data_IF_448042279238
#
_entry.id   IF_448042279238
#
_cell.length_a   1.000
_cell.length_b   1.000
_cell.length_c   1.000
_cell.angle_alpha   90.00
_cell.angle_beta   90.00
_cell.angle_gamma   90.00
#
_symmetry.space_group_name_H-M   'P 1'
#
loop_
_entity.id
_entity.type
_entity.pdbx_description
1 polymer ?
#
# COMPACT_ATOMS: atom_id res chain seq x y z
N UNK A 1 8.34 -4.86 -16.22
CA UNK A 1 8.70 -3.49 -15.56
C UNK A 1 7.72 -2.10 -16.31
N UNK A 2 7.66 -1.72 -17.29
CA UNK A 2 6.97 -1.13 -18.09
C UNK A 2 4.99 -1.50 -17.60
N UNK A 3 5.09 -2.72 -17.97
CA UNK A 3 3.46 -3.38 -17.51
C UNK A 3 3.18 -2.70 -15.90
N UNK A 4 3.90 -2.81 -15.31
CA UNK A 4 3.59 -2.47 -13.30
C UNK A 4 3.81 -1.44 -13.25
N UNK A 5 3.75 -0.38 -14.37
CA UNK A 5 4.20 0.91 -13.59
C UNK A 5 2.61 1.59 -14.40
N UNK A 6 2.37 1.08 -14.95
CA UNK A 6 1.16 1.36 -15.53
C UNK A 6 -0.11 0.93 -14.95
N UNK A 7 0.02 -0.26 -14.60
CA UNK A 7 -0.97 -0.79 -13.43
C UNK A 7 -2.04 0.29 -12.26
N UNK A 8 -3.31 0.43 -12.20
CA UNK A 8 -4.07 0.99 -11.54
C UNK A 8 -4.37 -0.17 -10.21
N UNK A 9 -3.96 0.07 -9.49
CA UNK A 9 -4.20 -0.93 -8.13
C UNK A 9 -5.76 -0.38 -7.34
N UNK A 10 -6.13 -1.51 -6.63
CA UNK A 10 -7.10 -1.06 -6.02
C UNK A 10 -6.97 -1.85 -4.01
N UNK A 11 -7.57 -1.76 -3.29
CA UNK A 11 -7.45 -2.11 -2.41
C UNK A 11 -8.76 -3.05 -1.88
N UNK A 12 -8.39 -4.07 -1.36
CA UNK A 12 -9.77 -4.97 -0.75
C UNK A 12 -10.83 -3.74 0.21
N UNK A 13 -11.92 -4.64 -0.17
CA UNK A 13 -13.08 -3.61 0.48
C UNK A 13 -13.35 -4.29 1.75
N UNK A 14 -12.81 -5.34 2.41
CA UNK A 14 -12.69 -6.20 3.20
C UNK A 14 -11.45 -5.48 4.58
N UNK A 15 -10.84 -4.70 4.42
CA UNK A 15 -9.83 -4.30 5.43
C UNK A 15 -10.34 -2.75 5.68
N UNK A 16 -10.00 -2.84 7.31
CA UNK A 16 -10.35 -1.25 8.30
C UNK A 16 -8.51 -1.23 8.54
N UNK A 17 -8.73 0.35 7.81
CA UNK A 17 -7.24 1.00 8.41
C UNK A 17 -7.85 1.67 9.79
N UNK A 18 -6.88 1.46 11.25
CA UNK A 18 -7.00 2.03 12.28
C UNK A 18 -5.66 2.82 12.58
N UNK A 19 -5.27 4.11 13.06
CA UNK A 19 -4.52 4.38 13.70
C UNK A 19 -4.24 4.26 15.03
N UNK A 20 -2.79 3.68 15.14
CA UNK A 20 -2.78 3.64 16.87
C UNK A 20 -1.17 4.14 17.17
N UNK A 21 -1.36 5.40 17.78
CA UNK A 21 -0.22 6.02 17.92
C UNK A 21 0.60 6.44 16.59
N UNK A 22 2.01 5.78 16.46
CA UNK A 22 2.03 6.45 14.94
C UNK A 22 2.29 5.35 13.82
N UNK A 23 1.78 4.23 14.65
CA UNK A 23 1.33 2.81 13.60
C UNK A 23 0.15 3.07 13.05
N UNK A 24 -0.01 2.41 11.87
CA UNK A 24 -0.90 2.45 10.84
C UNK A 24 -1.33 0.78 10.50
N UNK A 25 -2.23 0.52 11.24
CA UNK A 25 -2.56 -0.45 11.59
C UNK A 25 -4.10 -1.66 10.14
N UNK A 26 -3.75 -2.90 9.51
CA UNK A 26 -5.07 -2.63 8.91
C UNK A 26 -4.96 -3.84 9.17
N UNK A 27 -6.60 -4.13 9.49
CA UNK A 27 -7.30 -5.27 10.05
C UNK A 27 -8.18 -6.08 8.89
N UNK A 28 -8.09 -7.03 8.24
CA UNK A 28 -9.08 -7.66 8.02
C UNK A 28 -10.81 -8.02 8.14
N UNK A 29 -11.59 -7.58 7.81
CA UNK A 29 -13.11 -7.90 7.90
C UNK A 29 -13.62 -9.33 7.47
N UNK A 30 -12.76 -10.21 8.75
CA UNK A 30 -13.33 -11.50 8.64
C UNK A 30 -14.23 -12.28 9.41
N UNK A 31 -15.02 -12.93 8.96
CA UNK A 31 -16.02 -13.94 9.77
C UNK A 31 -14.95 -15.19 10.36
N UNK A 32 -14.49 -15.27 9.89
CA UNK A 32 -13.30 -16.68 10.43
C UNK A 32 -12.28 -15.94 11.33
N UNK A 33 -12.07 -16.78 12.76
CA UNK A 33 -11.00 -16.55 13.89
C UNK A 33 -9.56 -16.74 12.64
N UNK A 34 -9.68 -17.96 12.36
CA UNK A 34 -8.41 -17.98 11.37
C UNK A 34 -7.55 -16.98 10.12
N UNK A 35 -8.26 -16.19 9.71
CA UNK A 35 -8.06 -15.36 8.97
C UNK A 35 -7.80 -13.78 10.13
N UNK A 36 -7.94 -13.84 10.98
CA UNK A 36 -8.03 -12.51 11.79
C UNK A 36 -6.52 -12.54 12.21
N UNK A 37 -5.34 -13.46 12.37
CA UNK A 37 -3.80 -13.12 12.30
C UNK A 37 -2.91 -12.28 11.75
N UNK A 38 -3.71 -12.37 10.15
CA UNK A 38 -3.13 -11.19 9.25
C UNK A 38 -3.60 -9.65 9.59
N UNK A 39 -2.99 -9.60 10.83
CA UNK A 39 -2.90 -7.71 10.52
C UNK A 39 -1.49 -7.15 10.16
N UNK A 40 -1.96 -6.19 9.72
CA UNK A 40 -0.29 -5.48 8.90
C UNK A 40 -0.38 -4.53 9.48
N UNK A 41 0.89 -4.18 9.99
CA UNK A 41 1.33 -2.95 10.46
C UNK A 41 2.33 -2.28 9.68
N UNK A 42 1.71 -1.04 9.03
CA UNK A 42 2.41 -0.20 8.12
C UNK A 42 3.41 0.87 9.01
N UNK A 43 4.81 1.13 8.48
CA UNK A 43 5.58 2.33 8.59
C UNK A 43 4.33 3.91 8.17
N UNK A 44 5.24 5.03 8.16
CA UNK A 44 4.82 5.90 7.98
C UNK A 44 4.82 6.20 6.24
N UNK A 45 5.66 5.47 5.69
CA UNK A 45 6.20 5.47 4.13
C UNK A 45 5.13 4.59 3.39
N UNK A 46 4.92 3.31 4.17
CA UNK A 46 3.89 2.23 3.38
C UNK A 46 2.68 2.69 3.65
N UNK A 47 1.82 3.53 4.90
CA UNK A 47 0.92 3.81 5.04
C UNK A 47 0.38 5.30 3.94
N UNK A 48 1.56 5.86 3.79
CA UNK A 48 1.06 6.79 2.78
C UNK A 48 1.23 6.17 1.25
N UNK A 49 1.80 5.20 0.73
CA UNK A 49 1.50 4.42 -0.21
C UNK A 49 0.13 3.85 -0.24
N UNK A 50 0.06 3.04 0.99
CA UNK A 50 -1.84 2.58 0.64
C UNK A 50 -2.29 3.62 0.71
N UNK A 51 -2.64 4.58 1.33
CA UNK A 51 -3.54 6.20 1.08
C UNK A 51 -3.32 6.20 -0.74
N UNK A 52 -2.40 6.26 -1.15
CA UNK A 52 -2.68 6.66 -2.22
C UNK A 52 -2.81 5.12 -3.23
N UNK A 53 -3.31 4.31 -3.30
CA UNK A 53 -3.73 2.96 -3.51
C UNK A 53 -5.23 3.54 -3.76
N UNK A 54 -5.85 4.20 -4.52
CA UNK A 54 -7.81 4.85 -4.51
C UNK A 54 -8.16 4.22 -6.16
N UNK A 55 -7.74 3.77 -6.34
CA UNK A 55 -8.28 2.80 -7.90
C UNK A 55 -7.78 3.61 -9.12
N UNK A 56 -7.57 4.94 -8.88
CA UNK A 56 -7.80 5.43 -10.34
C UNK A 56 -6.00 5.62 -10.32
N UNK A 57 -5.24 6.02 -9.74
CA UNK A 57 -3.64 6.29 -9.82
C UNK A 57 -2.79 5.08 -10.08
N UNK A 58 -2.23 5.63 -11.31
CA UNK A 58 -1.04 4.45 -12.02
C UNK A 58 0.07 4.05 -10.39
N UNK A 59 0.75 2.92 -10.76
CA UNK A 59 2.05 2.89 -10.17
C UNK A 59 3.05 4.01 -10.53
N UNK A 60 3.22 4.63 -11.09
CA UNK A 60 4.32 5.48 -11.55
C UNK A 60 3.69 6.86 -11.20
N UNK A 61 2.76 6.94 -10.64
CA UNK A 61 1.96 7.78 -9.68
C UNK A 61 2.27 8.05 -8.96
N UNK A 62 1.95 6.98 -8.12
CA UNK A 62 2.11 6.80 -6.52
C UNK A 62 3.51 6.74 -6.32
N UNK A 63 4.38 6.16 -6.97
CA UNK A 63 6.02 6.17 -7.06
C UNK A 63 6.32 8.14 -6.95
N UNK A 64 5.61 9.01 -8.20
CA UNK A 64 5.95 9.84 -7.82
C UNK A 64 5.51 10.64 -6.94
N UNK A 65 4.37 10.47 -6.35
CA UNK A 65 3.59 11.14 -4.49
C UNK A 65 5.06 10.65 -3.98
N UNK A 66 5.23 9.37 -3.61
CA UNK A 66 6.07 9.20 -2.58
C UNK A 66 7.74 10.05 -2.96
N UNK A 67 8.19 10.31 -3.99
CA UNK A 67 9.36 10.97 -4.37
C UNK A 67 8.80 12.68 -3.99
N UNK A 68 7.54 13.09 -4.20
CA UNK A 68 7.65 14.57 -4.13
C UNK A 68 7.58 14.63 -2.81
N UNK A 69 6.60 13.14 -1.80
CA UNK A 69 6.12 13.56 -0.44
C UNK A 69 7.51 13.81 0.57
N UNK A 70 8.22 12.67 0.05
CA UNK A 70 9.55 12.58 1.10
C UNK A 70 10.94 13.29 0.57
N UNK A 71 10.64 13.84 -0.56
CA UNK A 71 12.07 14.44 -1.26
C UNK A 71 12.73 13.53 -1.97
N UNK A 72 12.56 12.41 -1.61
CA UNK A 72 13.74 10.96 -1.93
C UNK A 72 13.80 11.24 -3.75
N UNK A 73 15.11 10.23 -3.61
CA UNK A 73 15.08 9.74 -5.39
C UNK A 73 14.60 9.48 -5.77
N UNK A 74 14.31 9.12 -6.90
CA UNK A 74 12.74 8.13 -7.60
C UNK A 74 13.38 6.54 -7.64
N UNK A 75 14.20 6.13 -7.88
CA UNK A 75 14.81 5.10 -7.48
C UNK A 75 14.51 4.53 -6.18
N UNK A 76 14.71 5.41 -4.93
CA UNK A 76 14.32 5.24 -3.90
C UNK A 76 12.86 4.69 -3.47
N UNK A 77 12.14 5.40 -4.35
CA UNK A 77 10.80 5.60 -3.98
C UNK A 77 10.29 4.55 -4.75
N UNK A 78 10.54 4.21 -5.77
CA UNK A 78 10.63 3.14 -6.52
C UNK A 78 10.81 1.85 -5.63
N UNK A 79 11.74 1.29 -5.32
CA UNK A 79 11.86 0.62 -4.28
C UNK A 79 11.38 0.02 -3.47
N UNK A 80 10.73 1.43 -2.34
CA UNK A 80 9.97 0.92 -1.18
C UNK A 80 7.90 0.98 -2.01
N UNK A 81 8.12 1.50 -2.77
CA UNK A 81 6.40 1.18 -3.91
C UNK A 81 6.46 -0.36 -4.11
N UNK A 82 7.38 -0.94 -5.20
CA UNK A 82 7.53 -2.33 -5.59
C UNK A 82 7.40 -3.18 -4.50
N UNK A 83 8.19 -2.68 -3.51
CA UNK A 83 8.60 -3.59 -2.48
C UNK A 83 7.43 -3.56 -1.35
N UNK A 84 6.41 -2.88 -1.31
CA UNK A 84 5.30 -2.67 -0.50
C UNK A 84 4.03 -3.50 -1.16
N UNK A 85 4.18 -3.29 -2.72
CA UNK A 85 3.07 -3.83 -3.27
C UNK A 85 3.16 -5.46 -3.22
N UNK A 86 4.83 -5.88 -3.21
CA UNK A 86 4.67 -7.43 -3.09
C UNK A 86 4.13 -7.71 -1.91
N UNK A 87 4.50 -6.70 -0.59
CA UNK A 87 4.07 -7.58 0.53
C UNK A 87 2.80 -7.13 1.06
N UNK A 88 2.30 -6.60 0.03
CA UNK A 88 0.78 -6.66 0.46
C UNK A 88 -0.36 -7.54 -1.07
N UNK A 89 0.28 -7.72 -1.93
CA UNK A 89 -0.44 -8.43 -2.83
C UNK A 89 -2.00 -9.45 -2.47
N UNK A 90 -1.96 -9.99 -1.33
CA UNK A 90 -3.15 -10.51 -0.68
C UNK A 90 -4.05 -9.52 -0.20
N UNK A 91 -3.65 -8.34 -0.31
CA UNK A 91 -4.63 -7.11 0.02
C UNK A 91 -4.81 -5.99 -0.66
N UNK A 92 -3.99 -6.57 -2.18
CA UNK A 92 -4.72 -5.46 -3.30
C UNK A 92 -5.35 -6.01 -4.44
N UNK A 93 -5.72 -5.42 -5.17
CA UNK A 93 -6.05 -5.80 -6.60
C UNK A 93 -5.94 -5.17 -7.57
N UNK A 94 -5.81 -5.80 -8.85
CA UNK A 94 -5.39 -5.59 -10.09
C UNK A 94 -6.99 -5.14 -11.05
#
# INVERSE_FOLDING_TARGET
>A
MRELLMRILRKKQNLVARRVGDEYILVPVVNKVAEMDKVYTLNEVGAFIWDQIDGKKTVDEIIQAVTHQYEVKRIIAQDDVINFIKKTENIILN
#
